data_IF_027222712652
#
_entry.id   IF_027222712652
#
_cell.length_a   1.000
_cell.length_b   1.000
_cell.length_c   1.000
_cell.angle_alpha   90.00
_cell.angle_beta   90.00
_cell.angle_gamma   90.00
#
_symmetry.space_group_name_H-M   'P 1'
#
loop_
_entity.id
_entity.type
_entity.pdbx_description
1 polymer ?
#
# COMPACT_ATOMS: atom_id res chain seq x y z
N UNK A 1 9.11 -24.25 -4.86
CA UNK A 1 9.73 -23.24 -4.21
C UNK A 1 9.31 -23.24 -2.70
N UNK A 2 9.88 -23.40 -1.49
CA UNK A 2 9.13 -23.67 -0.25
C UNK A 2 8.54 -22.02 0.23
N UNK A 3 6.72 -22.64 0.09
CA UNK A 3 5.66 -22.10 0.57
C UNK A 3 5.78 -21.91 2.69
N UNK A 4 6.49 -21.24 2.90
CA UNK A 4 6.75 -21.56 4.60
C UNK A 4 5.76 -20.45 4.75
N UNK A 5 5.10 -20.66 5.63
CA UNK A 5 3.46 -20.36 6.11
C UNK A 5 3.86 -18.76 6.81
N UNK A 6 5.07 -18.01 6.47
CA UNK A 6 5.05 -16.47 6.95
C UNK A 6 4.73 -15.74 5.60
N UNK A 7 4.39 -14.67 5.52
CA UNK A 7 3.92 -13.45 4.60
C UNK A 7 5.33 -12.88 4.34
N UNK A 8 5.93 -13.38 2.74
CA UNK A 8 6.35 -13.14 2.05
C UNK A 8 6.83 -11.43 2.86
N UNK A 9 7.98 -11.26 2.54
CA UNK A 9 8.16 -9.48 3.48
C UNK A 9 7.95 -8.74 2.32
N UNK A 10 8.53 -9.59 1.22
CA UNK A 10 8.99 -9.14 -0.69
C UNK A 10 7.51 -8.12 -0.66
N UNK A 11 6.70 -9.14 -0.54
CA UNK A 11 5.21 -9.43 -1.02
C UNK A 11 4.32 -8.06 -0.62
N UNK A 12 4.55 -8.17 1.12
CA UNK A 12 3.97 -6.93 1.88
C UNK A 12 4.51 -5.95 0.94
N UNK A 13 5.89 -5.49 1.07
CA UNK A 13 6.32 -4.39 0.84
C UNK A 13 6.17 -3.87 -0.82
N UNK A 14 6.31 -4.51 -1.57
CA UNK A 14 5.59 -4.33 -3.39
C UNK A 14 3.74 -4.00 -3.34
N UNK A 15 2.93 -4.60 -2.23
CA UNK A 15 1.82 -3.75 -1.55
C UNK A 15 1.90 -2.42 -1.19
N UNK A 16 2.62 -2.14 -0.25
CA UNK A 16 2.34 -0.94 0.48
C UNK A 16 3.32 -0.08 -1.04
N UNK A 17 4.33 -0.71 -1.47
CA UNK A 17 4.97 1.04 -1.98
C UNK A 17 4.09 1.05 -3.62
N UNK A 18 2.97 -0.14 -3.30
CA UNK A 18 1.81 0.45 -4.90
C UNK A 18 1.41 1.33 -4.25
N UNK A 19 0.81 0.91 -3.27
CA UNK A 19 -0.23 2.14 -2.14
C UNK A 19 0.32 3.14 -2.78
N UNK A 20 1.31 3.81 -1.94
CA UNK A 20 2.63 4.85 -2.14
C UNK A 20 2.59 5.31 -3.55
N UNK A 21 2.40 4.64 -4.42
CA UNK A 21 2.64 4.97 -6.39
C UNK A 21 1.03 5.81 -6.58
N UNK A 22 0.72 5.19 -6.16
CA UNK A 22 -0.98 5.31 -6.39
C UNK A 22 -1.06 7.26 -5.52
N UNK A 23 -0.36 7.21 -4.45
CA UNK A 23 -0.47 8.57 -4.11
C UNK A 23 0.12 9.90 -5.11
N UNK A 24 0.66 9.37 -6.28
CA UNK A 24 1.27 10.20 -6.95
C UNK A 24 1.79 11.06 -6.75
N UNK A 25 3.15 10.92 -5.65
CA UNK A 25 3.63 12.15 -5.17
C UNK A 25 5.01 11.51 -5.05
N UNK A 26 5.73 11.74 -5.74
CA UNK A 26 7.60 11.26 -5.40
C UNK A 26 8.56 12.30 -5.15
N UNK A 27 8.76 12.74 -3.58
CA UNK A 27 9.91 13.38 -3.16
C UNK A 27 9.44 15.27 -3.17
N UNK A 28 8.01 15.29 -2.86
CA UNK A 28 7.38 16.41 -3.90
C UNK A 28 6.47 16.74 -4.98
N UNK A 29 7.28 15.76 -5.84
CA UNK A 29 6.63 16.42 -7.11
C UNK A 29 5.84 15.41 -7.52
N UNK A 30 4.44 16.06 -8.19
CA UNK A 30 3.38 15.10 -8.58
C UNK A 30 3.60 14.20 -10.01
N UNK A 31 3.47 13.39 -10.29
CA UNK A 31 3.26 12.71 -11.40
C UNK A 31 2.16 11.70 -11.82
N UNK A 32 1.55 12.23 -13.18
CA UNK A 32 0.17 11.64 -13.42
C UNK A 32 0.90 9.88 -13.46
N UNK A 33 0.08 9.19 -12.39
CA UNK A 33 -0.64 7.71 -12.69
C UNK A 33 -1.33 7.77 -13.86
N UNK A 34 -0.81 6.27 -14.71
CA UNK A 34 -1.77 6.54 -15.91
C UNK A 34 -1.95 4.76 -15.55
N UNK A 35 -3.20 4.37 -14.63
CA UNK A 35 -4.23 3.27 -14.57
C UNK A 35 -5.67 3.42 -14.67
N UNK A 36 -6.55 2.02 -14.21
CA UNK A 36 -7.45 2.61 -14.38
C UNK A 36 -8.45 3.55 -13.99
N UNK A 37 -9.12 4.42 -14.19
CA UNK A 37 -9.87 5.76 -13.83
C UNK A 37 -10.59 5.55 -12.81
N UNK A 38 -11.09 3.83 -12.59
CA UNK A 38 -11.97 3.98 -10.97
C UNK A 38 -10.96 3.92 -10.44
N UNK A 39 -9.87 3.35 -10.52
CA UNK A 39 -8.42 2.92 -8.91
C UNK A 39 -8.07 3.94 -8.72
N UNK A 40 -7.55 4.83 -10.03
CA UNK A 40 -7.45 6.46 -9.53
C UNK A 40 -8.05 6.88 -8.82
N UNK A 41 -9.31 7.25 -9.16
CA UNK A 41 -10.17 7.96 -8.28
C UNK A 41 -10.50 8.04 -6.79
N UNK A 42 -10.40 6.58 -6.73
CA UNK A 42 -11.01 5.41 -5.39
C UNK A 42 -9.38 5.94 -4.59
N UNK A 43 -8.12 5.85 -5.22
CA UNK A 43 -7.01 6.15 -4.31
C UNK A 43 -6.49 7.75 -3.89
N UNK A 44 -7.32 8.66 -4.91
CA UNK A 44 -6.93 10.19 -4.29
C UNK A 44 -8.30 10.15 -3.57
N UNK A 45 -9.39 9.42 -3.15
CA UNK A 45 -10.40 9.46 -2.40
C UNK A 45 -9.51 9.12 -1.03
N UNK A 46 -9.38 7.92 -0.98
CA UNK A 46 -8.19 7.40 0.18
C UNK A 46 -7.29 8.05 1.04
N UNK A 47 -6.78 8.36 -0.09
CA UNK A 47 -5.60 9.48 -0.25
C UNK A 47 -5.98 10.70 0.59
N UNK A 48 -6.83 11.09 0.07
CA UNK A 48 -7.57 12.96 0.46
C UNK A 48 -7.59 12.86 1.99
N UNK A 49 -9.03 11.64 2.39
CA UNK A 49 -8.91 11.58 3.87
C UNK A 49 -8.04 11.14 4.67
N UNK A 50 -6.79 10.09 4.03
CA UNK A 50 -5.21 9.85 5.07
C UNK A 50 -4.66 11.25 5.34
N UNK A 51 -4.80 12.08 4.31
CA UNK A 51 -3.93 13.55 4.34
C UNK A 51 -5.07 14.06 5.26
N UNK A 52 -6.26 14.31 5.00
CA UNK A 52 -7.37 15.39 6.65
C UNK A 52 -7.30 14.76 7.83
N UNK A 53 -6.45 13.59 8.02
CA UNK A 53 -6.25 13.14 9.26
C UNK A 53 -7.77 12.44 9.22
N UNK A 54 -8.95 11.66 8.46
CA UNK A 54 -9.47 11.34 8.54
C UNK A 54 -9.92 9.75 8.24
N UNK A 55 -8.71 9.31 8.19
CA UNK A 55 -8.12 8.14 7.74
C UNK A 55 -7.11 7.73 8.59
N UNK A 56 -6.65 6.45 8.96
CA UNK A 56 -4.91 5.96 9.57
C UNK A 56 -4.68 5.08 8.16
N UNK A 57 -3.33 5.21 8.55
CA UNK A 57 -2.66 4.03 7.35
C UNK A 57 -3.07 2.74 6.94
N UNK A 58 -3.30 2.26 8.48
CA UNK A 58 -4.09 1.06 8.72
C UNK A 58 -5.39 0.49 7.48
N UNK A 59 -6.46 2.16 8.13
CA UNK A 59 -7.25 1.88 7.12
C UNK A 59 -7.65 1.74 5.43
N UNK A 60 -6.65 2.79 5.37
CA UNK A 60 -6.29 3.06 3.85
C UNK A 60 -5.57 1.50 3.29
N UNK A 61 -4.76 1.11 3.86
CA UNK A 61 -4.40 -0.19 3.67
C UNK A 61 -5.42 -1.36 3.47
N UNK A 62 -6.27 -1.21 4.75
CA UNK A 62 -7.09 -2.28 4.86
C UNK A 62 -7.99 -2.08 3.69
N UNK A 63 -8.88 -0.92 2.93
CA UNK A 63 -9.79 -0.72 1.96
C UNK A 63 -9.32 -1.15 0.85
N UNK A 64 -7.61 -0.76 0.43
CA UNK A 64 -7.32 -1.26 -0.63
C UNK A 64 -6.93 -2.38 -0.83
N UNK A 65 -6.79 -3.72 0.30
CA UNK A 65 -6.54 -5.10 0.25
C UNK A 65 -8.08 -5.72 0.11
N UNK A 66 -9.17 -5.17 0.58
CA UNK A 66 -10.26 -5.87 0.86
C UNK A 66 -11.06 -5.43 -0.61
N UNK A 67 -10.21 -5.17 -1.52
CA UNK A 67 -10.96 -4.83 -2.86
C UNK A 67 -11.13 -6.69 -3.44
N UNK A 68 -11.76 -6.94 -3.39
CA UNK A 68 -12.10 -8.42 -4.24
C UNK A 68 -12.18 -8.09 -5.60
N UNK A 69 -12.98 -7.51 -6.08
CA UNK A 69 -12.81 -6.59 -7.48
C UNK A 69 -11.63 -6.62 -8.25
N UNK A 70 -10.50 -6.82 -7.61
CA UNK A 70 -8.81 -6.65 -8.16
C UNK A 70 -7.98 -7.82 -8.16
N UNK A 71 -8.37 -7.75 -6.25
CA UNK A 71 -7.60 -9.26 -5.51
C UNK A 71 -8.25 -10.68 -6.06
N UNK A 72 -9.28 -10.70 -6.62
CA UNK A 72 -10.14 -11.85 -6.71
C UNK A 72 -10.44 -12.67 -4.88
N UNK A 73 -10.08 -11.47 -4.26
CA UNK A 73 -10.12 -12.15 -2.80
C UNK A 73 -10.11 -11.34 -2.20
N UNK A 74 -10.39 -10.96 -0.86
CA UNK A 74 -10.18 -10.27 0.52
C UNK A 74 -8.94 -10.65 1.22
N UNK A 75 -8.04 -9.95 0.41
CA UNK A 75 -6.60 -9.89 1.20
C UNK A 75 -6.71 -9.63 2.66
N UNK A 76 -7.77 -8.51 3.00
CA UNK A 76 -7.70 -8.09 4.35
C UNK A 76 -7.73 -9.19 5.75
N UNK A 77 -8.52 -10.49 4.74
CA UNK A 77 -9.13 -11.12 6.26
C UNK A 77 -7.37 -11.97 6.17
N UNK A 78 -6.15 -11.80 5.53
CA UNK A 78 -5.09 -12.73 5.80
C UNK A 78 -4.58 -12.32 6.83
N UNK A 79 -4.29 -12.92 8.34
CA UNK A 79 -3.65 -12.29 9.41
C UNK A 79 -2.39 -12.03 9.12
N UNK A 80 -2.32 -10.38 9.90
CA UNK A 80 -0.95 -10.04 9.96
C UNK A 80 -0.62 -9.30 8.59
N UNK A 81 -1.37 -9.38 7.37
CA UNK A 81 -0.58 -8.92 6.13
C UNK A 81 -0.77 -7.39 6.24
N UNK A 82 -2.49 -7.04 6.62
CA UNK A 82 -2.68 -5.39 7.23
C UNK A 82 -1.35 -4.57 7.82
N UNK A 83 -1.02 -5.45 8.70
CA UNK A 83 -0.37 -4.72 9.57
C UNK A 83 0.78 -4.52 9.41
N UNK A 84 1.82 -5.74 8.48
CA UNK A 84 2.83 -5.79 7.75
C UNK A 84 2.91 -4.95 6.31
N UNK A 85 2.09 -4.40 5.84
CA UNK A 85 2.10 -3.76 4.68
C UNK A 85 1.53 -2.65 5.15
N UNK A 86 0.59 -2.44 6.38
CA UNK A 86 0.90 -0.82 6.96
C UNK A 86 2.38 -0.59 7.12
N UNK A 87 3.14 -1.01 8.30
CA UNK A 87 4.51 -0.96 8.45
C UNK A 87 5.30 -0.19 7.57
N UNK A 88 5.05 -1.28 6.67
CA UNK A 88 6.31 -1.46 4.93
C UNK A 88 5.59 -0.09 4.62
N UNK A 89 4.47 0.28 4.46
CA UNK A 89 3.96 1.83 4.30
C UNK A 89 4.32 2.83 4.80
N UNK A 90 4.31 2.89 6.35
CA UNK A 90 4.67 3.92 7.00
C UNK A 90 6.24 4.45 7.17
N UNK A 91 7.09 2.68 6.00
CA UNK A 91 8.71 2.92 6.61
C UNK A 91 8.69 3.97 5.28
N UNK A 92 8.32 3.48 4.04
CA UNK A 92 8.25 4.12 2.49
C UNK A 92 7.91 5.48 3.34
N UNK A 93 7.02 5.87 3.83
CA UNK A 93 6.32 7.40 3.88
C UNK A 93 7.19 8.45 5.17
N UNK A 94 8.08 7.45 5.30
CA UNK A 94 8.79 8.37 6.78
C UNK A 94 10.28 8.31 6.43
N UNK A 95 10.82 7.16 5.76
CA UNK A 95 12.15 6.80 5.28
C UNK A 95 12.56 7.24 3.59
N UNK A 96 11.44 6.93 2.84
CA UNK A 96 11.31 7.00 1.68
C UNK A 96 11.16 5.44 1.06
N UNK A 97 11.28 5.38 -0.05
CA UNK A 97 11.00 4.24 -0.86
C UNK A 97 12.54 3.52 -0.84
N UNK A 98 13.75 4.17 -0.98
CA UNK A 98 15.02 3.50 -1.31
C UNK A 98 15.33 2.83 0.34
N UNK A 99 15.28 3.61 1.51
CA UNK A 99 15.54 3.28 2.90
C UNK A 99 14.50 1.71 3.32
N UNK A 100 13.43 2.25 2.70
CA UNK A 100 12.49 1.30 3.22
C UNK A 100 12.76 -0.17 2.61
N UNK A 101 13.34 -0.29 1.17
CA UNK A 101 13.18 -1.21 0.46
C UNK A 101 15.16 -2.35 0.96
N UNK A 102 15.58 -1.34 1.28
CA UNK A 102 17.34 -1.67 1.78
C UNK A 102 17.27 -2.71 2.66
N UNK A 103 16.13 -3.21 3.98
CA UNK A 103 16.01 -4.01 5.15
C UNK A 103 15.72 -5.33 4.01
N UNK A 104 15.23 -5.53 3.40
CA UNK A 104 14.27 -6.72 2.06
C UNK A 104 15.17 -7.30 1.09
N UNK A 105 16.80 -6.34 0.81
CA UNK A 105 17.70 -7.38 -0.22
C UNK A 105 18.47 -8.08 0.63
#
# INVERSE_FOLDING_TARGET
QQKSGQLPPRLTFALAALIAFYRGEREGERYPVQDDAEWLTRYQTLWARHRDRQMSTRELVTAVLSVEAHWEQDLSQIPGLVEQVTADLDAILSRGMRDAVQPLC
#
